data_IF_572399593984
#
_entry.id   IF_572399593984
#
_cell.length_a   1.000
_cell.length_b   1.000
_cell.length_c   1.000
_cell.angle_alpha   90.00
_cell.angle_beta   90.00
_cell.angle_gamma   90.00
#
_symmetry.space_group_name_H-M   'P 1'
#
loop_
_entity.id
_entity.type
_entity.pdbx_description
1 polymer ?
#
# COMPACT_ATOMS: atom_id res chain seq x y z
N UNK A 1 -4.19 8.07 -5.87
CA UNK A 1 -3.55 6.88 -4.54
C UNK A 1 -3.99 7.99 -3.09
N UNK A 2 -4.46 6.84 -2.50
CA UNK A 2 -4.93 7.79 -1.53
C UNK A 2 -4.37 7.01 0.00
N UNK A 3 -4.48 8.10 1.23
CA UNK A 3 -3.73 7.71 2.04
C UNK A 3 -4.50 6.79 2.90
N UNK A 4 -3.73 5.68 3.90
CA UNK A 4 -3.90 4.78 4.43
C UNK A 4 -4.62 3.41 4.02
N UNK A 5 -4.48 3.17 2.30
CA UNK A 5 -4.53 2.27 1.86
C UNK A 5 -3.80 1.69 1.21
N UNK A 6 -3.99 0.21 1.08
CA UNK A 6 -3.27 -1.01 0.46
C UNK A 6 -3.06 -0.82 -0.65
N UNK A 7 -2.09 -0.94 -1.24
CA UNK A 7 -1.50 -1.17 -3.32
C UNK A 7 -0.40 -2.47 -3.00
N UNK A 8 -0.76 -2.88 -3.79
CA UNK A 8 0.18 -4.13 -4.21
C UNK A 8 0.85 -3.37 -5.32
N UNK A 9 2.51 -3.32 -4.77
CA UNK A 9 4.00 -2.89 -5.50
C UNK A 9 4.51 -4.57 -5.83
N UNK A 10 4.52 -4.20 -7.58
CA UNK A 10 5.27 -5.35 -8.28
C UNK A 10 6.88 -5.19 -8.22
N UNK A 11 7.40 -5.85 -7.74
CA UNK A 11 9.32 -5.42 -7.43
C UNK A 11 9.79 -4.25 -6.88
N UNK A 12 9.31 -4.28 -5.38
CA UNK A 12 9.71 -3.04 -4.69
C UNK A 12 11.47 -2.88 -4.70
N UNK A 13 12.19 -3.36 -4.79
CA UNK A 13 13.41 -3.75 -4.32
C UNK A 13 14.21 -5.13 -4.70
N UNK A 14 15.00 -4.90 -4.94
CA UNK A 14 16.09 -5.97 -5.60
C UNK A 14 16.33 -6.72 -3.86
N UNK A 15 16.08 -6.33 -2.96
CA UNK A 15 16.62 -7.14 -1.73
C UNK A 15 15.11 -7.73 -1.02
N UNK A 16 14.11 -7.50 -1.62
CA UNK A 16 12.94 -7.83 -0.95
C UNK A 16 12.56 -9.33 -1.56
N UNK A 17 12.27 -10.70 -0.99
CA UNK A 17 12.53 -11.60 -1.32
C UNK A 17 11.20 -12.19 -2.36
N UNK A 18 10.19 -11.40 -2.25
CA UNK A 18 8.91 -11.35 -2.72
C UNK A 18 8.38 -10.77 -4.19
N UNK A 19 8.21 -11.00 -5.22
CA UNK A 19 8.02 -10.62 -6.63
C UNK A 19 6.95 -9.19 -6.32
N UNK A 20 5.76 -9.69 -5.25
CA UNK A 20 5.12 -8.73 -5.10
C UNK A 20 5.08 -8.33 -3.61
N UNK A 21 4.46 -7.29 -3.08
CA UNK A 21 4.38 -6.83 -1.48
C UNK A 21 3.18 -5.41 -1.81
N UNK A 22 2.45 -5.74 -0.47
CA UNK A 22 1.55 -4.44 -0.27
C UNK A 22 1.93 -3.79 0.81
N UNK A 23 1.87 -2.40 0.30
CA UNK A 23 2.24 -1.28 0.85
C UNK A 23 1.36 -0.40 1.42
N UNK A 24 1.34 0.11 2.58
CA UNK A 24 0.22 1.16 2.88
C UNK A 24 1.00 2.30 2.81
N UNK A 25 -0.10 3.46 2.04
CA UNK A 25 0.15 4.76 2.13
C UNK A 25 0.26 5.71 3.36
N UNK A 26 1.60 6.38 3.71
CA UNK A 26 1.20 6.98 4.68
C UNK A 26 1.38 9.10 4.66
N UNK A 27 2.09 9.44 3.41
CA UNK A 27 2.00 10.40 3.30
C UNK A 27 0.31 11.14 3.24
N UNK A 28 1.08 12.37 3.53
CA UNK A 28 -0.38 12.98 3.50
C UNK A 28 -0.83 13.33 2.19
N UNK A 29 -2.25 13.90 1.76
CA UNK A 29 -2.83 14.01 0.66
C UNK A 29 -2.60 14.74 -0.23
N UNK A 30 -1.88 16.25 0.43
CA UNK A 30 -1.34 17.20 -0.38
C UNK A 30 -0.05 16.48 -0.92
N UNK A 31 0.86 15.73 -0.42
CA UNK A 31 1.93 15.16 -0.94
C UNK A 31 1.82 13.92 -2.05
N UNK A 32 0.61 13.61 -1.79
CA UNK A 32 0.08 12.77 -2.75
C UNK A 32 -0.95 13.16 -3.74
N UNK A 33 -1.33 14.75 -4.05
CA UNK A 33 -1.57 14.86 -5.21
C UNK A 33 -0.98 16.05 -5.46
N UNK A 34 0.49 16.17 -5.07
CA UNK A 34 1.51 16.96 -5.84
C UNK A 34 1.90 16.59 -6.79
N UNK A 35 2.84 17.10 -7.42
CA UNK A 35 3.78 16.99 -8.68
C UNK A 35 4.77 16.53 -8.02
N UNK A 36 5.41 16.41 -6.88
CA UNK A 36 6.21 14.74 -6.41
C UNK A 36 6.24 13.88 -7.20
N UNK A 37 7.93 13.27 -7.31
CA UNK A 37 8.31 12.01 -8.03
C UNK A 37 8.05 10.85 -7.18
N UNK A 38 8.18 11.11 -5.86
CA UNK A 38 7.77 10.33 -4.57
C UNK A 38 6.54 10.24 -3.51
N UNK A 39 6.07 9.34 -3.24
CA UNK A 39 5.60 9.24 -1.91
C UNK A 39 5.80 8.17 -0.51
N UNK A 40 5.90 8.09 0.32
CA UNK A 40 6.37 7.61 1.47
C UNK A 40 5.33 6.35 1.69
N UNK A 41 5.56 5.41 1.45
CA UNK A 41 5.03 4.08 1.67
C UNK A 41 5.44 3.14 2.87
N UNK A 42 4.99 2.50 3.69
CA UNK A 42 5.22 1.44 4.69
C UNK A 42 4.64 0.00 3.90
N UNK A 43 5.73 -0.86 4.69
CA UNK A 43 5.57 -2.32 3.54
C UNK A 43 4.66 -2.74 4.52
N UNK A 44 3.73 -3.87 4.27
CA UNK A 44 3.19 -4.78 5.30
C UNK A 44 3.86 -6.28 5.06
N UNK A 45 3.59 -6.90 6.23
CA UNK A 45 4.42 -8.10 6.46
C UNK A 45 3.32 -9.16 6.90
N UNK A 46 3.29 -10.32 7.14
CA UNK A 46 2.34 -11.24 7.77
C UNK A 46 3.31 -11.28 9.00
N UNK A 47 5.02 -11.56 8.90
CA UNK A 47 5.04 -11.52 10.19
C UNK A 47 4.70 -10.68 11.17
N UNK A 48 5.37 -10.62 12.54
CA UNK A 48 5.17 -9.86 13.54
C UNK A 48 6.32 -10.25 14.46
N UNK A 49 7.20 -9.24 14.62
CA UNK A 49 8.00 -9.58 16.23
C UNK A 49 8.09 -8.67 17.09
N UNK A 50 6.37 -8.25 17.41
CA UNK A 50 5.92 -7.71 18.67
C UNK A 50 6.56 -6.36 18.96
N UNK A 51 7.32 -5.79 17.96
CA UNK A 51 7.63 -4.47 18.27
C UNK A 51 6.85 -3.39 18.29
N UNK A 52 6.93 -2.01 18.90
CA UNK A 52 6.05 -1.35 18.96
C UNK A 52 5.47 -0.42 17.72
N UNK A 53 6.56 -0.34 17.15
CA UNK A 53 6.50 0.26 15.60
C UNK A 53 5.78 -0.61 14.43
N UNK A 54 5.29 -1.95 14.80
CA UNK A 54 4.27 -2.72 14.34
C UNK A 54 3.26 -2.31 14.51
N UNK A 55 2.45 -2.23 12.94
CA UNK A 55 0.81 -2.02 13.67
C UNK A 55 0.18 -2.88 13.27
N UNK A 56 -1.05 -3.48 14.13
CA UNK A 56 -1.99 -4.59 13.41
C UNK A 56 -2.80 -4.21 11.86
N UNK A 57 -2.80 -5.08 11.67
CA UNK A 57 -3.81 -4.92 10.23
C UNK A 57 -3.93 -6.23 9.84
N UNK A 58 -5.27 -6.37 9.36
CA UNK A 58 -5.82 -7.82 8.88
C UNK A 58 -6.99 -7.60 7.94
N UNK A 59 -8.10 -8.62 7.90
CA UNK A 59 -9.28 -9.11 7.48
C UNK A 59 -9.97 -7.89 6.95
N UNK A 60 -10.43 -6.68 8.35
CA UNK A 60 -10.70 -5.53 8.41
C UNK A 60 -10.39 -4.44 7.55
N UNK A 61 -9.18 -4.47 7.09
CA UNK A 61 -8.87 -3.81 6.14
C UNK A 61 -8.40 -3.94 4.59
N UNK A 62 -8.98 -5.26 4.75
CA UNK A 62 -8.97 -5.90 3.43
C UNK A 62 -7.81 -6.48 3.20
N UNK A 63 -7.28 -7.38 3.47
CA UNK A 63 -6.14 -8.42 3.52
C UNK A 63 -6.69 -9.43 3.62
N UNK A 64 -5.99 -10.44 3.43
CA UNK A 64 -6.34 -11.91 3.04
C UNK A 64 -5.99 -12.84 4.42
N UNK A 65 -4.89 -11.97 5.50
CA UNK A 65 -4.17 -12.93 6.67
C UNK A 65 -4.05 -11.34 7.60
N UNK A 66 -4.08 -12.17 8.39
CA UNK A 66 -3.11 -10.81 9.62
C UNK A 66 -2.03 -10.84 8.92
N UNK A 67 -1.65 -9.36 9.56
CA UNK A 67 -0.76 -8.96 8.81
C UNK A 67 0.15 -7.69 9.91
N UNK A 68 1.14 -7.08 9.87
CA UNK A 68 1.29 -6.08 10.12
C UNK A 68 2.32 -4.76 9.39
N UNK A 69 1.85 -3.78 9.98
CA UNK A 69 2.88 -2.80 8.71
C UNK A 69 4.07 -1.92 9.94
N UNK A 70 5.54 -2.17 9.17
CA UNK A 70 6.26 -2.09 9.70
C UNK A 70 6.60 -0.37 9.45
N UNK A 71 6.47 0.24 11.03
CA UNK A 71 6.82 1.61 10.51
C UNK A 71 7.76 2.32 10.62
N UNK A 72 8.67 1.09 10.99
CA UNK A 72 10.43 1.52 10.78
C UNK A 72 11.16 1.35 9.63
N UNK A 73 10.46 0.33 8.74
CA UNK A 73 10.84 -0.19 7.14
C UNK A 73 10.20 1.34 5.82
N UNK A 74 9.90 2.46 6.63
CA UNK A 74 9.42 3.20 5.51
C UNK A 74 10.09 3.32 4.51
N UNK A 75 9.34 3.48 2.90
CA UNK A 75 10.30 3.49 2.03
C UNK A 75 9.68 4.38 0.82
N UNK A 76 10.48 4.92 0.21
CA UNK A 76 9.98 6.09 -1.10
C UNK A 76 9.96 5.89 -2.41
N UNK A 77 8.50 5.61 -2.54
CA UNK A 77 8.34 4.84 -3.86
C UNK A 77 7.76 6.17 -4.96
N UNK A 78 8.16 6.23 -6.21
CA UNK A 78 8.17 6.71 -7.20
C UNK A 78 6.01 6.38 -7.39
N UNK A 79 4.97 7.50 -7.52
CA UNK A 79 4.17 6.90 -8.22
C UNK A 79 3.82 6.24 -9.23
N UNK A 80 4.82 6.37 -9.96
CA UNK A 80 5.06 6.10 -11.42
C UNK A 80 6.47 5.10 -11.75
N UNK A 81 6.52 3.72 -12.22
CA UNK A 81 7.22 3.20 -12.60
C UNK A 81 8.35 3.39 -13.63
N UNK A 82 9.65 2.49 -13.65
CA UNK A 82 10.12 3.23 -14.54
C UNK A 82 9.71 3.14 -16.29
N UNK A 83 9.98 3.69 -16.77
CA UNK A 83 9.09 3.96 -18.40
C UNK A 83 7.66 4.63 -18.14
N UNK A 84 7.23 5.27 -17.30
CA UNK A 84 6.06 5.81 -17.03
C UNK A 84 4.62 4.54 -17.33
N UNK A 85 5.56 2.88 -16.91
CA UNK A 85 4.20 2.08 -16.16
C UNK A 85 3.32 2.64 -14.34
N UNK A 86 2.91 2.53 -14.18
CA UNK A 86 2.20 2.02 -13.33
C UNK A 86 2.82 1.39 -12.06
N UNK A 87 3.98 1.52 -11.64
CA UNK A 87 4.51 0.84 -10.05
C UNK A 87 3.54 -0.04 -9.22
N UNK A 88 1.82 1.03 -9.50
CA UNK A 88 1.07 0.29 -8.43
C UNK A 88 0.14 -0.64 -9.95
N UNK A 89 0.24 -1.70 -9.50
CA UNK A 89 -1.14 -2.35 -9.96
C UNK A 89 -2.71 -2.33 -8.67
N UNK A 90 -3.27 -2.33 -9.56
CA UNK A 90 -5.15 -2.42 -8.54
C UNK A 90 -4.69 -2.16 -7.21
N UNK A 91 -5.29 -1.13 -6.82
CA UNK A 91 -5.18 -0.72 -5.12
C UNK A 91 -6.26 -2.33 -4.47
N UNK A 92 -5.35 -2.77 -3.45
CA UNK A 92 -6.36 -3.82 -2.79
C UNK A 92 -7.59 -3.50 -2.61
N UNK A 93 -8.59 -3.60 -3.43
CA UNK A 93 -10.20 -3.68 -2.56
C UNK A 93 -10.14 -4.33 -1.82
N UNK A 94 -10.72 -4.04 -0.88
CA UNK A 94 -11.81 -4.55 -0.03
C UNK A 94 -12.38 -5.76 -0.35
N UNK A 95 -12.18 -6.86 -0.07
CA UNK A 95 -12.88 -8.36 -0.64
C UNK A 95 -14.86 -8.01 -0.19
N UNK A 96 -15.67 -7.27 -0.62
CA UNK A 96 -16.51 -6.87 -0.26
C UNK A 96 -16.87 -5.25 -0.74
N UNK A 97 -16.49 -4.26 -1.13
CA UNK A 97 -16.71 -3.28 -1.55
C UNK A 97 -16.99 -3.40 -3.55
N UNK A 98 -17.64 -3.66 -3.22
CA UNK A 98 -18.80 -3.26 -4.80
C UNK A 98 -18.91 -1.75 -4.79
N UNK A 99 -18.43 -1.22 -5.53
CA UNK A 99 -19.07 0.42 -5.45
C UNK A 99 -20.64 0.18 -5.56
N UNK A 100 -21.19 0.62 -4.91
CA UNK A 100 -22.87 1.06 -4.88
C UNK A 100 -22.64 1.93 -6.16
N UNK A 101 -23.42 0.89 -7.22
CA UNK A 101 -23.74 1.49 -8.49
C UNK A 101 -24.71 2.43 -7.76
N UNK A 102 -24.44 3.94 -8.31
CA UNK A 102 -25.30 4.91 -7.85
C UNK A 102 -26.69 4.62 -8.69
N UNK A 103 -27.70 4.69 -7.55
CA UNK A 103 -29.03 4.20 -8.67
C UNK A 103 -29.25 5.71 -9.95
N UNK A 104 -29.58 5.66 -10.81
CA UNK A 104 -30.29 6.29 -11.83
C UNK A 104 -31.46 6.26 -11.87
N UNK A 105 -32.59 6.83 -11.20
CA UNK A 105 -33.45 7.08 -11.67
C UNK A 105 -34.53 8.04 -10.71
#
# INVERSE_FOLDING_TARGET
MKRGEFYLVKKPGARDPKKQRVFVVVSRATLIESRFSSVICAPVYTARDGISTQVPVGANEGLKSDCSIHCDELVSLPPRGPAGRPCWPARCRKRGQRPATSARR
#
